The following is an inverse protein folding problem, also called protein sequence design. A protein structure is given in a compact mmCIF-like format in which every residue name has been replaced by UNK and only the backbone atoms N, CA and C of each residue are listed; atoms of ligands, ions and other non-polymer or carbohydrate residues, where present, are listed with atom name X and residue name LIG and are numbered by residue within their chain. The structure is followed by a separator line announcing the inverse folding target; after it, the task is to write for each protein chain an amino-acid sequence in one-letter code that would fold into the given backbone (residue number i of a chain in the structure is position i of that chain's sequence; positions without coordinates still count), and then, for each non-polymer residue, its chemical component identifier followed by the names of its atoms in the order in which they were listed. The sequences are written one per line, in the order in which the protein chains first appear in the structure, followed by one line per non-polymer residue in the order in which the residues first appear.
data_IF_502453533182
#
_entry.id   IF_502453533182
#
_cell.length_a   1.000
_cell.length_b   1.000
_cell.length_c   1.000
_cell.angle_alpha   90.00
_cell.angle_beta   90.00
_cell.angle_gamma   90.00
#
_symmetry.space_group_name_H-M   'P 1'
#
loop_
_entity.id
_entity.type
_entity.pdbx_description
1 polymer ?
#
# COMPACT_ATOMS: atom_id res chain seq x y z
N UNK A 1 -6.26 21.20 -4.66
CA UNK A 1 -6.08 19.72 -4.41
C UNK A 1 -5.10 19.62 -4.05
N UNK A 2 -5.28 18.67 -2.98
CA UNK A 2 -4.16 17.84 -2.22
C UNK A 2 -3.72 16.84 -2.37
N UNK A 3 -2.41 17.24 -2.80
CA UNK A 3 -1.26 16.13 -3.81
C UNK A 3 -1.31 14.43 -2.88
N UNK A 4 -1.08 13.39 -3.63
CA UNK A 4 -1.53 12.31 -2.24
C UNK A 4 -0.20 11.88 -1.17
N UNK A 5 0.83 12.77 -2.30
CA UNK A 5 2.24 12.77 -1.76
C UNK A 5 2.04 13.62 -0.19
N UNK A 6 0.96 14.49 0.61
CA UNK A 6 1.05 14.88 1.55
C UNK A 6 0.18 14.35 2.55
N UNK A 7 -0.95 13.19 1.69
CA UNK A 7 -1.42 12.27 2.75
C UNK A 7 -0.45 10.93 2.79
N UNK A 8 0.02 10.56 1.87
CA UNK A 8 0.89 9.07 2.27
C UNK A 8 2.28 9.54 2.18
N UNK A 9 3.21 9.20 3.34
CA UNK A 9 4.62 9.11 3.29
C UNK A 9 5.60 8.33 2.92
N UNK A 10 4.81 6.89 2.29
CA UNK A 10 5.47 5.76 2.18
C UNK A 10 5.23 5.00 0.60
N UNK A 11 6.63 4.93 -0.04
CA UNK A 11 7.24 4.07 -0.94
C UNK A 11 6.97 2.86 -1.44
N UNK A 12 5.82 2.45 -1.92
CA UNK A 12 6.16 0.89 -2.27
C UNK A 12 6.29 0.39 -3.46
N UNK A 13 6.96 -0.48 -3.75
CA UNK A 13 7.29 -1.31 -5.32
C UNK A 13 6.77 -2.59 -5.08
N UNK A 14 6.39 -3.01 -6.38
CA UNK A 14 5.62 -4.34 -6.67
C UNK A 14 5.70 -4.22 -8.46
N UNK A 15 6.15 -5.74 -8.78
CA UNK A 15 6.25 -5.44 -10.47
C UNK A 15 6.94 -4.64 -10.90
N UNK A 16 8.01 -3.49 -10.64
CA UNK A 16 8.32 -2.55 -11.22
C UNK A 16 7.28 -1.23 -10.87
N UNK A 17 6.40 -1.20 -10.68
CA UNK A 17 5.58 -0.28 -10.28
C UNK A 17 5.63 0.28 -9.04
N UNK A 18 6.11 2.09 -8.80
CA UNK A 18 5.63 2.37 -7.49
C UNK A 18 4.11 2.81 -7.43
N UNK A 19 3.63 2.19 -5.87
CA UNK A 19 2.45 3.31 -5.49
C UNK A 19 3.30 3.98 -3.80
N UNK A 20 1.78 5.08 -3.92
CA UNK A 20 2.70 5.85 -2.85
C UNK A 20 1.62 5.42 -1.43
N UNK A 21 1.67 5.17 -0.49
CA UNK A 21 0.77 4.67 0.36
C UNK A 21 1.20 4.70 2.36
N UNK A 22 0.38 4.51 3.05
CA UNK A 22 1.02 4.30 4.19
C UNK A 22 0.95 2.56 4.96
N UNK A 23 1.80 3.10 5.45
CA UNK A 23 2.21 1.13 6.78
C UNK A 23 1.47 1.52 7.58
N UNK A 24 0.67 0.59 7.91
CA UNK A 24 0.09 0.63 9.38
C UNK A 24 1.11 -0.47 10.23
N UNK A 25 1.91 -0.10 10.99
CA UNK A 25 2.48 -1.27 11.43
C UNK A 25 1.81 -2.45 12.62
N UNK A 26 0.86 -1.23 13.36
CA UNK A 26 0.07 -1.90 14.02
C UNK A 26 -1.26 -2.91 13.63
N UNK A 27 -1.31 -2.30 12.76
CA UNK A 27 -2.47 -3.88 12.23
C UNK A 27 -1.89 -4.83 11.12
N UNK A 28 -0.25 -4.61 10.98
CA UNK A 28 0.51 -5.34 9.45
C UNK A 28 -0.33 -5.45 8.63
N UNK A 29 -0.56 -4.17 8.03
CA UNK A 29 -1.34 -3.36 6.77
C UNK A 29 -0.70 -2.39 6.62
N UNK A 30 -0.59 -2.52 4.87
CA UNK A 30 -0.53 -1.36 3.92
C UNK A 30 -2.04 -0.45 3.15
N UNK A 31 -1.95 0.13 3.43
CA UNK A 31 -2.83 1.37 2.82
C UNK A 31 -2.25 2.05 1.78
N UNK A 32 -2.81 1.58 0.69
CA UNK A 32 -2.82 2.08 -0.73
C UNK A 32 -3.85 2.99 -1.21
N UNK A 33 -4.05 3.99 -1.61
CA UNK A 33 -5.20 4.29 -2.40
C UNK A 33 -5.08 4.33 -4.27
N UNK A 34 -5.90 4.03 -4.77
CA UNK A 34 -6.39 3.43 -5.94
C UNK A 34 -7.84 4.52 -6.85
N UNK A 35 -6.80 4.58 -8.34
CA UNK A 35 -8.07 5.20 -9.33
C UNK A 35 -9.23 4.45 -9.27
N UNK A 36 -9.06 2.87 -8.97
CA UNK A 36 -10.15 2.24 -9.68
C UNK A 36 -10.07 0.82 -8.57
N UNK A 37 -11.46 0.29 -8.80
CA UNK A 37 -11.27 -0.78 -7.55
C UNK A 37 -10.71 -2.31 -7.83
N UNK A 38 -9.47 -1.90 -8.46
CA UNK A 38 -8.89 -3.05 -9.18
C UNK A 38 -7.89 -3.12 -7.92
N UNK A 39 -7.65 -4.14 -8.01
CA UNK A 39 -6.22 -3.86 -6.51
C UNK A 39 -4.85 -5.02 -7.54
N UNK A 40 -3.74 -4.52 -7.87
CA UNK A 40 -2.93 -5.34 -8.48
C UNK A 40 -2.25 -6.27 -7.78
N UNK A 41 -2.52 -6.82 -6.55
CA UNK A 41 -1.72 -7.21 -5.64
C UNK A 41 -2.53 -8.63 -5.31
N UNK A 42 -1.88 -9.99 -5.53
CA UNK A 42 -2.68 -11.37 -5.15
C UNK A 42 -1.70 -12.04 -4.27
N UNK A 43 -2.83 -12.52 -3.59
CA UNK A 43 -2.14 -13.51 -2.29
C UNK A 43 -0.83 -14.13 -2.23
N UNK A 44 0.08 -14.15 -1.51
CA UNK A 44 1.19 -14.90 -1.94
C UNK A 44 2.29 -14.13 -2.26
N UNK A 45 2.17 -12.90 -3.55
CA UNK A 45 3.06 -12.11 -3.55
C UNK A 45 3.76 -11.15 -2.38
N UNK A 46 4.93 -10.45 -3.23
CA UNK A 46 5.72 -9.72 -2.37
C UNK A 46 5.62 -8.17 -3.12
N UNK A 47 5.40 -7.58 -1.23
CA UNK A 47 5.41 -6.67 -1.85
C UNK A 47 6.88 -5.36 -0.74
N UNK A 48 7.80 -4.57 -1.86
CA UNK A 48 8.79 -3.78 -0.92
C UNK A 48 8.43 -2.17 -0.43
N UNK A 49 8.52 -1.85 0.78
CA UNK A 49 8.63 -0.59 1.04
C UNK A 49 10.32 -0.26 1.35
N UNK A 50 10.19 1.30 0.32
CA UNK A 50 11.38 2.05 0.89
C UNK A 50 11.60 2.93 1.82
N UNK A 51 12.11 2.60 3.20
CA UNK A 51 12.35 3.59 3.88
C UNK A 51 13.80 3.46 4.13
N UNK A 52 14.03 5.04 3.73
CA UNK A 52 15.62 5.91 2.96
C UNK A 52 16.48 4.78 2.66
N UNK A 53 17.21 4.00 3.07
CA UNK A 53 18.57 3.08 2.74
C UNK A 53 18.13 1.85 3.02
N UNK A 54 16.83 1.38 3.90
CA UNK A 54 16.23 0.27 3.95
C UNK A 54 15.35 -0.03 3.44
N UNK A 55 15.53 -1.59 2.45
CA UNK A 55 14.30 -2.04 2.25
C UNK A 55 13.40 -3.14 3.13
N UNK A 56 11.91 -3.15 3.17
CA UNK A 56 11.56 -3.83 3.66
C UNK A 56 10.68 -4.74 2.82
N UNK A 57 10.53 -6.23 3.48
CA UNK A 57 10.24 -7.15 2.68
C UNK A 57 8.42 -7.67 3.14
N UNK A 58 7.53 -7.22 2.60
CA UNK A 58 6.65 -8.13 3.02
C UNK A 58 5.56 -8.71 2.00
N UNK A 59 5.23 -10.14 3.15
CA UNK A 59 4.44 -11.12 1.77
C UNK A 59 2.97 -10.89 2.36
N UNK A 60 1.83 -10.79 1.14
CA UNK A 60 0.08 -10.31 0.78
C UNK A 60 0.13 -11.69 1.92
N UNK A 61 -0.93 -11.33 2.34
CA UNK A 61 -1.64 -12.30 3.24
C UNK A 61 -3.09 -12.31 2.81
N UNK A 62 -3.36 -11.14 2.55
CA UNK A 62 -5.27 -10.78 2.35
C UNK A 62 -4.79 -9.42 1.77
N UNK A 63 -6.55 -9.17 0.82
CA UNK A 63 -6.16 -7.40 0.47
C UNK A 63 -7.82 -7.35 1.11
N UNK A 64 -8.44 -5.91 1.29
CA UNK A 64 -9.49 -5.43 0.89
C UNK A 64 -9.85 -4.34 0.13
N UNK A 65 -10.88 -3.71 -0.74
CA UNK A 65 -11.22 -2.56 -1.53
C UNK A 65 -12.13 -1.92 -0.77
N UNK A 66 -11.86 -0.73 -0.34
CA UNK A 66 -12.95 -0.19 0.27
C UNK A 66 -12.97 1.40 -0.70
N UNK A 67 -14.31 2.09 -0.26
CA UNK A 67 -14.30 3.24 -1.18
C UNK A 67 -13.38 4.41 0.37
N UNK A 68 -12.87 5.34 -0.16
CA UNK A 68 -12.43 6.59 0.61
C UNK A 68 -13.38 7.65 0.80
N UNK A 69 -13.55 8.25 1.95
CA UNK A 69 -14.68 8.92 2.64
C UNK A 69 -14.34 10.68 2.17
N UNK A 70 -13.06 10.32 1.71
CA UNK A 70 -12.06 11.34 1.47
C UNK A 70 -12.05 11.59 -0.12
N UNK A 71 -12.55 12.63 -0.34
CA UNK A 71 -12.65 12.62 -1.72
C UNK A 71 -10.99 13.50 -2.40
N UNK A 72 -10.73 12.67 -3.63
CA UNK A 72 -9.34 12.98 -4.43
C UNK A 72 -9.71 11.88 -5.71
N UNK A 73 -8.28 12.19 -6.44
CA UNK A 73 -8.36 11.54 -7.64
C UNK A 73 -8.39 9.96 -7.31
N UNK A 74 -8.06 9.76 -6.46
CA UNK A 74 -7.75 7.88 -5.81
C UNK A 74 -8.77 7.60 -4.72
N UNK A 75 -9.87 7.27 -5.21
CA UNK A 75 -11.47 7.46 -4.42
C UNK A 75 -11.72 5.73 -4.30
N UNK A 76 -10.53 5.26 -4.41
CA UNK A 76 -10.58 3.91 -3.96
C UNK A 76 -9.70 3.56 -2.51
N UNK A 77 -9.23 2.30 -1.82
CA UNK A 77 -7.93 1.91 -0.56
C UNK A 77 -7.76 0.67 -0.80
N UNK A 78 -7.20 0.22 -1.62
CA UNK A 78 -6.70 -0.83 -0.69
C UNK A 78 -5.89 -1.18 0.77
N UNK A 79 -6.36 -1.94 1.17
CA UNK A 79 -5.73 -2.61 2.52
C UNK A 79 -5.45 -3.96 2.71
N UNK A 80 -3.91 -3.81 2.15
CA UNK A 80 -3.30 -4.99 2.07
C UNK A 80 -2.77 -5.58 3.77
N UNK A 81 -3.39 -7.11 3.94
CA UNK A 81 -3.21 -7.53 4.96
C UNK A 81 -1.81 -8.11 4.74
N UNK A 82 -0.25 -8.25 5.16
CA UNK A 82 1.00 -8.35 5.16
C UNK A 82 1.48 -8.99 6.12
N UNK A 83 2.49 -10.05 5.89
CA UNK A 83 3.74 -10.13 6.78
C UNK A 83 4.97 -9.71 6.89
N UNK A 84 5.62 -9.61 7.92
CA UNK A 84 6.95 -8.90 7.23
C UNK A 84 8.14 -10.34 7.36
N UNK A 85 8.94 -10.03 6.44
CA UNK A 85 9.52 -11.27 6.18
C UNK A 85 10.46 -11.28 6.71
N UNK A 86 11.13 -10.26 6.79
CA UNK A 86 12.51 -9.65 7.26
C UNK A 86 12.93 -9.28 9.26
N UNK A 87 11.94 -9.64 9.44
CA UNK A 87 11.73 -9.42 11.37
C UNK A 87 12.36 -10.36 11.98
#
# INVERSE_FOLDING_TARGET
MVSEKALFTDEFSFENITYIGQADTTNNQLLIPFKDRTCPFDIGEKILLRQGAKMLCFDILDYEMRDREVGGSLPYMAIIHVNDIDS
#
